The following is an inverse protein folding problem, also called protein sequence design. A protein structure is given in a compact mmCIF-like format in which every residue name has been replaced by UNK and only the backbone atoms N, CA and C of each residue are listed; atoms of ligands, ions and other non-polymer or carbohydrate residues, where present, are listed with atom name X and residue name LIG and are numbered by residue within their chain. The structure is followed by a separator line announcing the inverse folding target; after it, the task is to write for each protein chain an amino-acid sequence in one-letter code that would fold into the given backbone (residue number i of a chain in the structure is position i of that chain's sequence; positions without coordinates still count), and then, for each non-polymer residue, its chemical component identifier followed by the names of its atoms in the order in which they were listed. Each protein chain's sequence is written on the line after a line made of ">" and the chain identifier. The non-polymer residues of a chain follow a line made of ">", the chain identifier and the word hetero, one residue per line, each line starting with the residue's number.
data_IF_660340985354
#
_entry.id   IF_660340985354
#
_cell.length_a   1.000
_cell.length_b   1.000
_cell.length_c   1.000
_cell.angle_alpha   90.00
_cell.angle_beta   90.00
_cell.angle_gamma   90.00
#
_symmetry.space_group_name_H-M   'P 1'
#
loop_
_entity.id
_entity.type
_entity.pdbx_description
1 polymer ?
#
# COMPACT_ATOMS: atom_id res chain seq x y z
N UNK A 1 -0.12 15.57 4.05
CA UNK A 1 0.89 14.78 4.30
C UNK A 1 0.64 14.23 6.05
N UNK A 2 -0.39 15.28 6.77
CA UNK A 2 -0.47 14.55 7.97
C UNK A 2 -1.40 13.30 7.56
N UNK A 3 -2.84 13.61 6.61
CA UNK A 3 -3.49 12.71 6.16
C UNK A 3 -3.07 11.70 5.53
N UNK A 4 -1.35 11.80 4.80
CA UNK A 4 -0.85 10.66 4.63
C UNK A 4 -0.29 9.27 5.17
N UNK A 5 0.30 9.88 6.59
CA UNK A 5 0.37 8.94 7.66
C UNK A 5 -0.55 8.82 8.69
N UNK A 6 -1.26 9.26 8.48
CA UNK A 6 -2.81 8.16 9.08
C UNK A 6 -3.55 7.64 8.11
N UNK A 7 -3.62 7.68 7.11
CA UNK A 7 -4.21 6.70 6.39
C UNK A 7 -2.94 5.60 5.76
N UNK A 8 -2.16 5.84 5.87
CA UNK A 8 -0.93 4.28 6.34
C UNK A 8 -0.75 3.93 7.30
N UNK A 9 -1.12 3.98 8.49
CA UNK A 9 -1.85 3.84 9.92
C UNK A 9 -2.56 2.90 9.30
N UNK A 10 -3.69 3.19 8.88
CA UNK A 10 -5.03 2.77 8.57
C UNK A 10 -4.99 1.47 7.92
N UNK A 11 -4.24 1.77 6.68
CA UNK A 11 -3.73 0.60 5.80
C UNK A 11 -3.09 -0.36 6.64
N UNK A 12 -2.01 -0.21 7.50
CA UNK A 12 -1.09 -0.95 8.47
C UNK A 12 -1.72 -1.86 8.96
N UNK A 13 -2.51 -1.24 9.46
CA UNK A 13 -3.76 -1.42 11.16
C UNK A 13 -4.53 -2.78 10.35
N UNK A 14 -5.20 -2.73 9.20
CA UNK A 14 -5.91 -3.47 8.00
C UNK A 14 -5.54 -5.21 7.98
N UNK A 15 -4.09 -4.12 6.91
CA UNK A 15 -3.50 -5.54 6.29
C UNK A 15 -2.83 -6.64 8.15
N UNK A 16 -2.78 -5.96 8.96
CA UNK A 16 -1.86 -6.69 10.13
C UNK A 16 -2.70 -7.52 10.42
N UNK A 17 -4.12 -6.78 10.76
CA UNK A 17 -5.41 -7.62 11.05
C UNK A 17 -5.79 -8.68 10.48
N UNK A 18 -5.44 -9.03 9.61
CA UNK A 18 -5.22 -10.05 8.33
C UNK A 18 -3.82 -10.84 8.57
N UNK A 19 -3.00 -10.71 9.47
CA UNK A 19 -1.75 -11.61 9.43
C UNK A 19 -0.71 -10.59 8.79
N UNK A 20 -1.12 -9.93 7.86
CA UNK A 20 0.16 -9.37 6.32
C UNK A 20 0.72 -8.24 7.14
N UNK A 21 2.19 -8.60 7.35
CA UNK A 21 2.86 -7.45 7.61
C UNK A 21 3.93 -6.67 6.34
N UNK A 22 4.01 -5.39 6.96
CA UNK A 22 5.07 -4.65 5.60
C UNK A 22 5.63 -3.12 6.55
N UNK A 23 6.94 -2.58 5.91
CA UNK A 23 7.69 -1.25 6.62
C UNK A 23 5.96 -0.10 6.39
N UNK A 24 6.52 0.66 7.58
CA UNK A 24 5.90 1.79 7.63
C UNK A 24 5.66 2.95 6.23
N UNK A 25 7.14 2.51 5.47
CA UNK A 25 7.06 3.16 4.06
C UNK A 25 6.30 2.69 3.20
N UNK A 26 5.95 1.43 3.31
CA UNK A 26 5.32 0.94 1.97
C UNK A 26 3.86 0.98 2.20
N UNK A 27 3.27 1.25 3.21
CA UNK A 27 2.10 1.83 3.64
C UNK A 27 2.03 3.06 3.57
N UNK A 28 3.03 4.23 3.82
CA UNK A 28 2.91 5.38 3.08
C UNK A 28 2.74 5.30 1.16
N UNK A 29 3.69 4.65 0.69
CA UNK A 29 3.41 5.14 -0.55
C UNK A 29 1.89 4.61 -1.37
N UNK A 30 1.78 3.48 -0.26
CA UNK A 30 0.11 2.81 -0.84
C UNK A 30 -0.84 4.07 -0.29
N UNK A 31 -0.36 4.95 0.52
CA UNK A 31 -1.70 5.70 1.31
C UNK A 31 -1.47 7.20 0.31
N UNK A 32 -0.39 7.46 -0.36
CA UNK A 32 0.53 8.01 -0.97
C UNK A 32 -0.41 7.91 -2.65
N UNK A 33 -0.29 6.81 -2.93
CA UNK A 33 -1.00 6.50 -4.76
C UNK A 33 -2.20 6.43 -4.16
N UNK A 34 -3.32 5.77 -3.22
CA UNK A 34 -4.48 5.91 -3.48
C UNK A 34 -5.03 7.14 -3.18
N UNK A 35 -4.46 7.91 -2.36
CA UNK A 35 -5.18 9.68 -2.01
C UNK A 35 -5.02 10.35 -3.71
N UNK A 36 -3.63 10.34 -4.55
CA UNK A 36 -3.60 10.59 -5.57
C UNK A 36 -4.31 9.80 -6.70
N UNK A 37 -5.08 8.97 -6.56
CA UNK A 37 -5.23 7.95 -7.90
C UNK A 37 -4.01 7.37 -8.27
N UNK A 38 -2.81 7.33 -8.03
CA UNK A 38 -1.88 6.92 -8.57
C UNK A 38 -1.44 5.58 -8.89
N UNK A 39 -0.96 4.62 -9.98
CA UNK A 39 -0.63 3.27 -9.58
C UNK A 39 1.03 3.67 -9.50
N UNK A 40 0.74 2.31 -8.07
CA UNK A 40 2.37 1.56 -7.90
C UNK A 40 3.14 1.06 -9.06
N UNK A 41 4.33 1.13 -9.59
CA UNK A 41 4.93 0.17 -10.40
C UNK A 41 6.32 -0.38 -9.16
N UNK A 42 6.24 -1.83 -8.93
CA UNK A 42 7.59 -2.18 -7.48
C UNK A 42 7.65 -3.86 -8.30
N UNK A 43 8.87 -4.14 -8.37
CA UNK A 43 9.10 -5.22 -7.89
C UNK A 43 9.01 -6.16 -6.71
N UNK A 44 8.92 -5.36 -5.65
CA UNK A 44 8.06 -6.66 -4.49
C UNK A 44 7.07 -7.00 -4.29
N UNK A 45 6.64 -7.74 -3.99
CA UNK A 45 5.94 -8.80 -4.16
C UNK A 45 4.70 -8.63 -2.80
N UNK A 46 5.22 -7.86 -2.28
CA UNK A 46 4.38 -7.35 -0.50
C UNK A 46 3.86 -6.49 -1.45
N UNK A 47 3.63 -5.50 -2.65
CA UNK A 47 2.40 -4.81 -2.46
C UNK A 47 0.95 -5.57 -3.34
N UNK A 48 1.49 -7.13 -4.02
CA UNK A 48 0.63 -7.83 -4.55
C UNK A 48 -0.34 -7.93 -2.82
N UNK A 49 0.03 -8.41 -1.92
CA UNK A 49 -0.58 -8.94 -0.90
C UNK A 49 -1.19 -7.72 0.01
N UNK A 50 -0.87 -6.45 -0.11
CA UNK A 50 -1.74 -5.41 0.37
C UNK A 50 -2.93 -5.52 -0.41
N UNK A 51 -2.67 -5.27 -2.44
CA UNK A 51 -3.65 -5.18 -2.68
C UNK A 51 -5.06 -5.83 -2.41
N UNK A 52 -4.88 -7.06 -2.28
CA UNK A 52 -6.44 -7.68 -1.77
C UNK A 52 -6.74 -7.17 -0.62
N UNK A 53 -6.10 -6.43 0.33
CA UNK A 53 -6.75 -5.81 1.26
C UNK A 53 -7.40 -4.17 1.54
N UNK A 54 -6.16 -3.56 0.40
CA UNK A 54 -6.26 -2.14 0.61
C UNK A 54 -6.00 -1.79 -0.94
N UNK A 55 -6.98 -0.39 -1.02
CA UNK A 55 -7.49 0.01 -2.20
C UNK A 55 -5.80 1.04 -3.17
N UNK A 56 -5.57 -0.11 -3.10
CA UNK A 56 -3.89 0.74 -4.39
C UNK A 56 -4.37 0.25 -5.13
N UNK A 57 -3.84 0.32 -6.41
CA UNK A 57 -3.36 -0.03 -8.00
C UNK A 57 -1.85 -0.05 -8.54
N UNK A 58 -1.71 -1.57 -8.86
CA UNK A 58 -0.63 -2.02 -9.21
C UNK A 58 -0.45 -1.83 -10.81
N UNK A 59 0.85 -1.44 -11.34
CA UNK A 59 1.24 -1.33 -12.92
C UNK A 59 1.44 -3.14 -12.69
N UNK A 60 1.70 -3.51 -13.94
CA UNK A 60 2.58 -5.38 -14.33
C UNK A 60 3.80 -4.46 -14.60
N UNK A 61 4.22 -5.07 -14.12
CA UNK A 61 5.86 -5.01 -13.91
C UNK A 61 5.91 -6.44 -15.42
N UNK A 62 6.67 -5.85 -16.36
CA UNK A 62 6.86 -6.48 -17.38
C UNK A 62 8.97 -6.66 -17.26
N UNK A 63 8.40 -8.21 -17.27
CA UNK A 63 9.58 -8.75 -17.43
C UNK A 63 11.02 -8.86 -18.58
#
# INVERSE_FOLDING_TARGET
>A
MSEDYELAAEFFNICRSKGIQGSNTDFLICAVAHRRSYSILSTDNDFQNFLVHIPIILLPVEG
#
